data_IF_766511203240
#
_entry.id   IF_766511203240
#
_cell.length_a   1.000
_cell.length_b   1.000
_cell.length_c   1.000
_cell.angle_alpha   90.00
_cell.angle_beta   90.00
_cell.angle_gamma   90.00
#
_symmetry.space_group_name_H-M   'P 1'
#
loop_
_entity.id
_entity.type
_entity.pdbx_description
1 polymer ?
#
# COMPACT_ATOMS: atom_id res chain seq x y z
N UNK A 1 -9.01 -7.38 7.43
CA UNK A 1 -8.02 -6.36 7.77
C UNK A 1 -8.14 -5.34 8.60
N UNK A 2 -9.48 -4.69 8.80
CA UNK A 2 -9.88 -3.40 9.60
C UNK A 2 -9.79 -4.04 10.95
N UNK A 3 -10.58 -5.17 10.72
CA UNK A 3 -11.04 -6.25 12.71
C UNK A 3 -9.87 -5.70 12.75
N UNK A 4 -8.53 -6.75 12.45
CA UNK A 4 -7.34 -7.28 12.76
C UNK A 4 -6.79 -5.99 13.84
N UNK A 5 -6.84 -4.72 12.85
CA UNK A 5 -5.91 -3.91 13.90
C UNK A 5 -7.29 -3.20 14.56
N UNK A 6 -8.12 -2.99 14.62
CA UNK A 6 -9.33 -2.68 15.90
C UNK A 6 -8.96 -3.72 17.29
N UNK A 7 -8.95 -4.68 16.93
CA UNK A 7 -9.14 -5.87 17.75
C UNK A 7 -7.33 -5.91 18.33
N UNK A 8 -6.40 -5.71 17.76
CA UNK A 8 -5.10 -6.45 18.40
C UNK A 8 -4.58 -4.78 18.72
N UNK A 9 -5.17 -3.66 18.68
CA UNK A 9 -4.61 -2.47 19.67
C UNK A 9 -5.68 -2.18 20.59
N UNK A 10 -4.85 -1.82 21.80
CA UNK A 10 -5.69 -1.04 22.79
C UNK A 10 -6.68 0.01 22.42
N UNK A 11 -6.30 0.87 21.61
CA UNK A 11 -6.39 2.31 21.04
C UNK A 11 -6.70 2.66 19.57
N UNK A 12 -7.49 2.61 19.27
CA UNK A 12 -7.65 3.22 17.66
C UNK A 12 -8.16 4.68 17.55
N UNK A 13 -8.18 5.24 16.82
CA UNK A 13 -8.61 6.46 16.08
C UNK A 13 -9.41 6.20 14.59
N UNK A 14 -10.67 6.37 14.73
CA UNK A 14 -11.27 6.27 12.89
C UNK A 14 -10.49 7.21 12.04
N UNK A 15 -9.26 8.00 12.23
CA UNK A 15 -9.00 8.94 11.85
C UNK A 15 -7.74 7.73 11.32
N UNK A 16 -7.33 7.03 11.92
CA UNK A 16 -5.91 6.29 11.26
C UNK A 16 -6.00 5.45 9.89
N UNK A 17 -7.19 5.33 9.55
CA UNK A 17 -7.87 4.60 8.42
C UNK A 17 -7.58 5.81 7.05
N UNK A 18 -8.14 6.95 7.62
CA UNK A 18 -8.16 8.34 6.53
C UNK A 18 -6.59 8.58 6.38
N UNK A 19 -5.73 8.22 7.64
CA UNK A 19 -4.14 8.30 7.61
C UNK A 19 -3.27 7.52 6.77
N UNK A 20 -3.97 6.24 6.90
CA UNK A 20 -3.41 5.06 6.20
C UNK A 20 -4.06 5.25 4.90
N UNK A 21 -5.16 5.88 4.27
CA UNK A 21 -5.78 6.03 2.69
C UNK A 21 -5.25 7.14 1.88
N UNK A 22 -4.69 8.34 3.09
CA UNK A 22 -4.39 9.41 1.99
C UNK A 22 -2.38 9.84 2.28
N UNK A 23 -2.16 8.56 3.06
CA UNK A 23 -0.67 9.40 3.38
C UNK A 23 0.31 8.54 2.88
N UNK A 24 0.78 8.86 1.15
CA UNK A 24 1.52 7.26 0.02
C UNK A 24 2.97 7.15 1.00
N UNK A 25 3.20 6.92 1.95
CA UNK A 25 4.98 6.83 2.53
C UNK A 25 3.96 5.33 3.34
N UNK A 26 2.51 5.22 4.01
CA UNK A 26 2.22 4.00 4.73
C UNK A 26 2.25 2.86 3.33
N UNK A 27 2.79 1.75 4.10
CA UNK A 27 2.68 0.37 3.33
C UNK A 27 1.59 -0.57 4.44
N UNK A 28 1.00 -1.50 3.74
CA UNK A 28 0.60 -2.79 4.37
C UNK A 28 1.16 -4.01 3.93
N UNK A 29 1.70 -4.75 4.43
CA UNK A 29 1.63 -5.94 4.11
C UNK A 29 1.05 -7.13 4.97
N UNK A 30 0.23 -8.57 4.59
CA UNK A 30 -0.17 -9.18 5.20
C UNK A 30 0.17 -10.50 4.94
N UNK A 31 0.28 -11.55 5.86
CA UNK A 31 0.58 -13.03 5.79
C UNK A 31 -0.33 -13.93 6.09
N UNK A 32 -0.44 -14.13 4.94
CA UNK A 32 -1.81 -15.13 4.34
C UNK A 32 -1.27 -16.60 4.48
N UNK A 33 -2.17 -17.29 4.67
CA UNK A 33 -2.09 -19.02 4.72
C UNK A 33 -1.72 -19.33 3.59
N UNK A 34 -1.04 -20.62 2.68
CA UNK A 34 -0.93 -20.98 1.54
C UNK A 34 -2.31 -20.90 0.90
N UNK A 35 -2.32 -19.98 -0.35
CA UNK A 35 -3.32 -19.67 -0.93
C UNK A 35 -3.14 -21.16 -2.21
N UNK A 36 -4.39 -21.72 -2.05
CA UNK A 36 -4.97 -22.99 -3.00
C UNK A 36 -5.79 -22.08 -4.15
N UNK A 37 -5.27 -22.51 -5.52
CA UNK A 37 -5.71 -21.42 -6.67
C UNK A 37 -6.92 -22.35 -6.72
N UNK A 38 -7.53 -23.17 -6.23
CA UNK A 38 -8.92 -23.82 -6.47
C UNK A 38 -10.28 -23.12 -5.21
N UNK A 39 -9.96 -22.07 -4.20
CA UNK A 39 -10.86 -21.50 -3.73
C UNK A 39 -10.87 -20.25 -3.97
N UNK A 40 -11.99 -19.98 -5.05
CA UNK A 40 -12.83 -18.39 -5.05
C UNK A 40 -12.87 -17.64 -3.87
N UNK A 41 -12.40 -17.75 -2.60
CA UNK A 41 -13.14 -17.62 -1.32
C UNK A 41 -11.29 -16.12 -0.94
N UNK A 42 -11.60 -15.37 -0.56
CA UNK A 42 -10.73 -14.23 -0.03
C UNK A 42 -10.02 -14.85 1.09
N UNK A 43 -8.48 -15.41 1.21
CA UNK A 43 -8.07 -15.86 2.24
C UNK A 43 -8.21 -15.03 3.79
N UNK A 44 -7.92 -15.77 4.79
CA UNK A 44 -7.90 -14.79 5.54
C UNK A 44 -6.77 -14.40 6.17
N UNK A 45 -6.68 -13.63 6.76
CA UNK A 45 -5.27 -12.78 7.25
C UNK A 45 -4.52 -13.05 8.55
N UNK A 46 -3.71 -13.68 8.35
CA UNK A 46 -3.01 -14.06 10.05
C UNK A 46 -2.66 -12.81 10.81
N UNK A 47 -1.44 -12.01 9.55
CA UNK A 47 -1.20 -11.01 10.37
C UNK A 47 -1.27 -10.24 9.31
N UNK A 48 -0.95 -8.87 9.88
CA UNK A 48 -1.41 -7.40 9.25
C UNK A 48 0.18 -6.53 9.81
N UNK A 49 0.84 -6.12 8.94
CA UNK A 49 2.22 -4.99 9.70
C UNK A 49 1.81 -3.86 8.63
N UNK A 50 1.44 -2.55 9.30
CA UNK A 50 1.74 -1.36 8.67
C UNK A 50 2.84 -0.95 8.98
N UNK A 51 3.55 -0.40 7.77
CA UNK A 51 4.70 0.34 7.46
C UNK A 51 4.41 2.05 7.14
N UNK A 52 5.78 2.68 7.15
CA UNK A 52 6.02 3.89 7.00
C UNK A 52 6.99 4.14 6.13
N UNK A 53 7.73 4.68 5.24
CA UNK A 53 8.42 5.03 4.93
C UNK A 53 8.95 6.32 5.00
N UNK A 54 10.23 6.55 5.75
CA UNK A 54 10.49 7.73 6.58
C UNK A 54 12.01 8.08 6.15
N UNK A 55 12.47 9.03 5.85
CA UNK A 55 13.61 9.96 5.65
C UNK A 55 13.85 10.09 4.27
N UNK A 56 15.09 10.56 3.69
CA UNK A 56 15.67 11.01 2.40
C UNK A 56 15.16 12.34 2.12
N UNK A 57 15.56 12.90 3.63
CA UNK A 57 15.09 14.45 4.14
C UNK A 57 16.20 15.61 3.39
N UNK A 58 15.75 16.37 2.68
CA UNK A 58 16.90 17.41 2.31
C UNK A 58 17.46 18.03 3.31
N UNK A 59 18.95 18.84 3.50
CA UNK A 59 19.12 19.39 4.63
C UNK A 59 18.62 20.98 4.86
N UNK A 60 17.75 21.46 3.86
CA UNK A 60 17.24 22.37 3.88
C UNK A 60 15.67 22.13 4.67
N UNK A 61 15.37 20.85 4.30
CA UNK A 61 13.86 20.75 4.87
C UNK A 61 14.45 20.05 6.26
N UNK A 62 15.36 19.22 6.91
CA UNK A 62 15.35 19.39 8.14
C UNK A 62 15.85 20.97 8.37
N UNK A 63 16.63 21.62 8.76
CA UNK A 63 17.24 22.65 8.89
C UNK A 63 15.52 23.53 9.13
N UNK A 64 15.07 23.67 8.17
CA UNK A 64 13.53 24.39 8.25
C UNK A 64 12.93 23.94 9.20
N UNK A 65 12.51 22.52 9.39
CA UNK A 65 11.83 21.99 10.41
C UNK A 65 12.49 22.18 12.23
N UNK A 66 13.63 21.93 12.09
CA UNK A 66 14.12 22.35 13.37
C UNK A 66 13.94 24.01 13.75
N UNK A 67 14.53 24.97 12.96
CA UNK A 67 14.07 26.45 12.91
C UNK A 67 13.00 26.52 13.24
N UNK A 68 11.97 26.29 12.35
CA UNK A 68 10.24 26.73 12.42
C UNK A 68 9.71 26.08 13.89
N UNK A 69 10.66 24.88 14.99
CA UNK A 69 9.59 24.32 15.86
C UNK A 69 8.77 23.63 15.53
N UNK A 70 8.57 23.32 13.95
CA UNK A 70 6.89 22.85 13.35
C UNK A 70 6.66 21.48 14.22
N UNK A 71 6.02 20.81 14.19
CA UNK A 71 5.42 19.69 14.69
C UNK A 71 5.43 18.77 14.05
N UNK A 72 6.65 17.85 13.82
CA UNK A 72 6.43 16.53 13.39
C UNK A 72 6.06 16.26 11.69
N UNK A 73 7.21 16.77 10.93
CA UNK A 73 6.97 16.32 9.75
C UNK A 73 5.77 15.37 9.35
N UNK A 74 5.08 15.22 8.93
CA UNK A 74 3.86 14.01 8.91
C UNK A 74 4.57 13.17 8.34
N UNK A 75 4.72 11.98 8.63
CA UNK A 75 5.09 10.97 8.68
C UNK A 75 6.57 10.46 9.26
N UNK A 76 7.56 11.51 9.29
CA UNK A 76 9.23 11.74 9.53
C UNK A 76 9.30 11.40 11.01
N UNK A 77 9.24 10.59 11.55
CA UNK A 77 8.68 10.83 12.93
C UNK A 77 10.53 10.47 13.56
N UNK A 78 11.38 9.34 13.23
CA UNK A 78 12.37 8.61 13.23
C UNK A 78 13.49 9.75 13.35
N UNK A 79 13.43 10.45 11.99
CA UNK A 79 13.97 11.54 11.55
C UNK A 79 14.24 12.57 12.80
N UNK A 80 12.63 13.15 12.86
CA UNK A 80 12.76 14.00 13.29
C UNK A 80 13.39 13.93 15.18
N UNK A 81 13.00 12.55 15.25
CA UNK A 81 12.70 12.61 16.94
C UNK A 81 14.57 12.58 17.06
N UNK A 82 15.31 11.96 16.47
CA UNK A 82 16.71 11.78 16.34
C UNK A 82 17.51 12.95 16.50
N UNK A 83 17.03 13.62 15.21
CA UNK A 83 17.51 15.17 15.26
C UNK A 83 17.34 16.32 16.06
N UNK A 84 16.28 15.98 17.11
CA UNK A 84 16.09 16.72 18.05
C UNK A 84 17.07 16.18 19.18
N UNK A 85 17.52 15.14 19.61
CA UNK A 85 18.25 15.02 20.66
C UNK A 85 19.63 15.06 20.44
N UNK A 86 20.03 14.37 18.74
CA UNK A 86 21.21 14.05 18.35
C UNK A 86 21.54 15.64 17.15
N UNK A 87 22.27 16.40 17.56
CA UNK A 87 22.34 17.21 16.70
C UNK A 87 23.22 16.67 15.32
N UNK A 88 22.87 15.87 14.91
CA UNK A 88 23.38 15.12 13.37
C UNK A 88 22.52 15.07 12.24
N UNK A 89 22.82 16.40 11.25
CA UNK A 89 22.41 16.45 10.60
C UNK A 89 22.16 15.03 9.07
N UNK A 90 23.22 14.27 9.33
CA UNK A 90 23.05 13.11 8.79
C UNK A 90 21.98 12.19 8.83
N UNK A 91 21.59 11.74 9.42
CA UNK A 91 20.33 10.80 10.06
C UNK A 91 18.79 10.91 9.39
N UNK A 92 18.96 12.31 8.73
CA UNK A 92 17.37 12.72 8.51
C UNK A 92 17.59 12.27 6.65
N UNK A 93 18.92 12.07 6.42
CA UNK A 93 19.19 12.07 4.97
C UNK A 93 19.20 10.86 4.42
N UNK A 94 19.08 9.90 5.98
CA UNK A 94 19.23 8.00 5.72
C UNK A 94 17.49 7.75 4.91
N UNK A 95 17.48 6.46 4.24
CA UNK A 95 15.78 6.41 4.19
C UNK A 95 15.76 5.22 5.02
N UNK A 96 14.48 5.33 5.74
CA UNK A 96 14.53 4.05 6.60
C UNK A 96 12.92 3.40 6.45
N UNK A 97 12.41 2.22 6.78
CA UNK A 97 10.91 2.28 7.63
C UNK A 97 10.74 1.71 8.90
N UNK A 98 9.43 2.90 9.19
CA UNK A 98 8.96 2.59 10.67
C UNK A 98 7.96 1.44 10.23
N UNK A 99 8.23 0.33 11.80
CA UNK A 99 6.71 -0.39 11.91
C UNK A 99 6.13 0.25 12.58
N UNK A 100 4.91 0.65 12.17
CA UNK A 100 3.49 1.78 12.54
C UNK A 100 2.57 0.78 13.46
N UNK A 101 2.27 -0.26 13.16
CA UNK A 101 1.61 -1.59 13.73
C UNK A 101 1.56 -2.68 13.33
N UNK A 102 1.79 -3.76 14.17
CA UNK A 102 1.31 -5.09 13.56
C UNK A 102 0.30 -5.64 14.33
N UNK A 103 -0.54 -6.62 13.35
CA UNK A 103 -1.77 -6.90 13.84
C UNK A 103 -2.01 -8.24 13.69
N UNK A 104 -2.16 -8.97 15.06
CA UNK A 104 -2.09 -10.58 14.75
C UNK A 104 -3.76 -11.18 15.46
N UNK A 105 -4.00 -12.29 14.32
CA UNK A 105 -5.44 -12.53 15.10
C UNK A 105 -4.94 -12.85 16.43
N UNK A 106 -6.05 -12.75 17.11
CA UNK A 106 -6.00 -13.04 18.85
C UNK A 106 -5.89 -14.55 19.07
N UNK A 107 -6.72 -15.88 18.27
CA UNK A 107 -5.97 -17.05 18.29
C UNK A 107 -4.78 -17.60 18.09
N UNK A 108 -3.97 -16.65 17.56
CA UNK A 108 -2.44 -16.89 17.07
C UNK A 108 -1.53 -16.49 17.86
N UNK A 109 -1.83 -15.58 18.50
CA UNK A 109 -1.19 -14.98 19.46
C UNK A 109 -0.17 -16.27 20.06
N UNK A 110 1.12 -16.17 20.48
CA UNK A 110 2.17 -16.97 21.15
C UNK A 110 2.43 -17.62 20.13
N UNK A 111 2.47 -18.18 18.84
CA UNK A 111 2.26 -19.05 17.67
C UNK A 111 3.67 -18.40 16.62
N UNK A 112 4.21 -17.23 17.06
CA UNK A 112 5.54 -16.85 16.25
C UNK A 112 5.08 -16.55 15.04
N UNK A 113 3.76 -15.99 14.53
CA UNK A 113 3.17 -16.09 13.36
C UNK A 113 4.02 -14.31 12.78
N UNK A 114 3.33 -13.47 14.00
CA UNK A 114 4.06 -12.29 13.66
C UNK A 114 5.33 -11.87 13.55
N UNK A 115 6.35 -12.94 14.43
CA UNK A 115 7.75 -13.24 14.26
C UNK A 115 7.81 -13.26 12.96
N UNK A 116 7.15 -14.42 12.22
CA UNK A 116 7.91 -14.70 11.02
C UNK A 116 7.60 -13.92 9.83
N UNK A 117 6.27 -12.97 10.29
CA UNK A 117 6.02 -12.03 9.13
C UNK A 117 7.21 -10.77 9.40
N UNK A 118 7.81 -10.79 10.18
CA UNK A 118 8.71 -9.53 10.45
C UNK A 118 10.07 -10.28 9.63
N UNK A 119 10.19 -11.31 9.69
CA UNK A 119 11.67 -12.18 9.31
C UNK A 119 11.40 -11.64 7.36
N UNK A 120 10.46 -11.79 6.91
CA UNK A 120 9.84 -11.89 5.96
C UNK A 120 9.89 -10.66 5.25
N UNK A 121 9.60 -9.80 6.17
CA UNK A 121 9.26 -8.06 5.69
C UNK A 121 10.80 -7.94 5.68
N UNK A 122 11.55 -7.94 6.57
CA UNK A 122 13.49 -7.39 6.93
C UNK A 122 13.86 -8.29 5.56
N UNK A 123 13.56 -9.93 5.32
CA UNK A 123 14.27 -10.03 3.76
C UNK A 123 13.80 -9.51 2.51
N UNK A 124 12.44 -9.02 2.79
CA UNK A 124 12.10 -8.54 1.33
C UNK A 124 12.87 -7.09 1.20
N UNK A 125 12.83 -6.37 2.41
CA UNK A 125 13.25 -4.97 2.31
C UNK A 125 14.86 -4.75 2.24
N UNK A 126 15.52 -6.44 2.67
CA UNK A 126 16.68 -5.79 1.99
C UNK A 126 17.71 -6.94 0.48
N UNK A 127 15.66 -7.00 0.60
CA UNK A 127 16.03 -7.54 -1.71
C UNK A 127 16.54 -8.91 -1.45
N UNK A 128 16.27 -9.87 -0.86
CA UNK A 128 16.67 -11.43 -0.37
C UNK A 128 15.57 -12.31 -1.12
N UNK A 129 14.49 -11.77 -1.41
CA UNK A 129 13.05 -12.05 -1.89
C UNK A 129 12.40 -12.02 -3.23
N UNK A 130 13.87 -11.37 -3.95
CA UNK A 130 13.59 -10.90 -5.22
C UNK A 130 13.89 -12.22 -6.08
N UNK A 131 13.94 -13.24 -5.89
CA UNK A 131 14.18 -14.92 -6.22
C UNK A 131 13.75 -15.92 -6.30
N UNK A 132 12.56 -15.85 -5.76
CA UNK A 132 11.68 -16.64 -5.38
C UNK A 132 10.91 -16.64 -7.18
N UNK A 133 11.40 -16.89 -8.21
CA UNK A 133 10.82 -17.34 -9.11
C UNK A 133 10.07 -18.36 -9.27
N UNK A 134 8.54 -18.54 -8.94
CA UNK A 134 7.94 -19.99 -8.84
C UNK A 134 8.00 -20.57 -10.54
N UNK A 135 8.48 -21.58 -11.02
CA UNK A 135 8.25 -21.77 -12.28
C UNK A 135 7.23 -22.33 -12.75
N UNK A 136 6.31 -20.76 -12.80
CA UNK A 136 5.24 -21.19 -14.04
C UNK A 136 5.11 -20.93 -15.35
N UNK A 137 6.18 -21.54 -16.24
CA UNK A 137 5.70 -21.86 -17.53
C UNK A 137 4.15 -21.93 -17.72
N UNK A 138 3.84 -20.82 -18.28
CA UNK A 138 2.38 -21.01 -19.46
C UNK A 138 2.30 -19.93 -20.20
N UNK A 139 2.69 -19.62 -21.02
CA UNK A 139 2.74 -19.49 -22.59
C UNK A 139 1.02 -18.41 -22.27
N UNK A 140 1.77 -16.64 -22.40
CA UNK A 140 0.53 -16.07 -23.60
C UNK A 140 0.67 -16.11 -25.25
N UNK A 141 0.05 -17.03 -25.40
CA UNK A 141 -0.48 -16.87 -26.76
C UNK A 141 -1.59 -16.56 -27.24
N UNK A 142 -1.02 -15.33 -27.27
CA UNK A 142 -1.62 -13.82 -27.71
C UNK A 142 -1.92 -13.90 -29.11
N UNK A 143 -3.19 -14.58 -29.27
CA UNK A 143 -4.12 -14.70 -30.68
C UNK A 143 -5.19 -13.61 -30.58
N UNK A 144 -5.36 -12.53 -31.17
CA UNK A 144 -5.86 -11.61 -32.27
C UNK A 144 -6.45 -12.39 -32.93
N UNK A 145 -7.88 -12.59 -32.72
CA UNK A 145 -9.05 -12.43 -33.18
C UNK A 145 -9.77 -11.22 -33.84
N UNK A 146 -9.56 -10.84 -35.01
CA UNK A 146 -10.24 -9.70 -35.58
C UNK A 146 -11.20 -10.35 -36.31
N UNK A 147 -12.49 -9.87 -35.91
CA UNK A 147 -13.83 -10.22 -36.42
C UNK A 147 -14.90 -9.35 -36.58
N UNK A 148 -14.48 -8.60 -37.49
CA UNK A 148 -15.69 -7.38 -37.87
C UNK A 148 -17.35 -7.85 -37.74
N UNK A 149 -18.21 -7.06 -36.88
CA UNK A 149 -19.29 -6.82 -37.28
C UNK A 149 -20.33 -5.66 -36.85
N UNK A 150 -20.33 -4.97 -37.96
CA UNK A 150 -20.77 -3.51 -37.64
C UNK A 150 -21.83 -3.78 -39.07
N UNK A 151 -22.90 -2.81 -39.30
CA UNK A 151 -24.33 -1.93 -37.77
C UNK A 151 -24.99 -2.14 -38.23
N UNK A 152 -25.74 -1.38 -37.35
CA UNK A 152 -27.38 -0.98 -37.69
C UNK A 152 -27.31 0.67 -36.59
N UNK A 153 -27.28 1.35 -37.67
CA UNK A 153 -27.71 2.63 -37.22
C UNK A 153 -28.47 3.19 -36.64
N UNK A 154 -28.89 4.49 -35.35
CA UNK A 154 -29.75 5.40 -35.90
C UNK A 154 -28.97 6.44 -35.59
N UNK A 155 -28.73 7.44 -36.19
CA UNK A 155 -28.50 9.02 -36.44
C UNK A 155 -29.60 9.53 -36.19
N UNK A 156 -29.31 11.14 -34.70
CA UNK A 156 -29.93 12.14 -34.62
C UNK A 156 -29.67 13.02 -33.36
N UNK A 157 -28.93 14.22 -34.05
CA UNK A 157 -28.66 15.20 -32.98
C UNK A 157 -29.50 15.44 -31.73
N UNK A 158 -29.19 16.16 -30.71
CA UNK A 158 -30.06 17.68 -30.33
C UNK A 158 -29.79 17.09 -28.94
N UNK A 159 -29.23 18.62 -28.53
CA UNK A 159 -28.98 19.41 -27.21
C UNK A 159 -30.62 19.83 -26.40
N UNK A 160 -30.81 18.85 -25.82
CA UNK A 160 -31.77 19.40 -24.91
C UNK A 160 -32.09 18.60 -23.33
N UNK A 161 -31.81 18.57 -22.45
CA UNK A 161 -32.69 17.40 -20.93
C UNK A 161 -31.29 17.02 -20.34
N UNK A 162 -30.27 17.61 -19.56
CA UNK A 162 -29.38 17.27 -19.03
C UNK A 162 -29.74 16.76 -17.53
N UNK A 163 -31.20 16.36 -17.39
CA UNK A 163 -31.91 15.64 -16.44
C UNK A 163 -32.48 14.57 -16.08
N UNK A 164 -32.77 13.75 -17.30
CA UNK A 164 -33.28 12.69 -17.48
C UNK A 164 -32.71 11.47 -17.04
N UNK A 165 -30.83 11.45 -17.61
CA UNK A 165 -29.90 10.56 -17.91
C UNK A 165 -29.60 9.93 -16.52
N UNK A 166 -29.99 10.19 -15.04
CA UNK A 166 -29.50 10.22 -13.99
C UNK A 166 -29.72 8.83 -13.50
N UNK A 167 -30.98 8.14 -14.10
CA UNK A 167 -31.52 6.88 -13.76
C UNK A 167 -31.47 5.77 -14.66
N UNK A 168 -30.66 5.95 -15.79
CA UNK A 168 -30.20 4.54 -16.42
C UNK A 168 -28.62 4.07 -16.26
N UNK A 169 -27.67 4.99 -15.51
CA UNK A 169 -26.31 4.00 -15.16
C UNK A 169 -26.40 2.78 -14.99
N UNK A 170 -26.12 1.81 -15.71
CA UNK A 170 -25.60 0.46 -15.37
C UNK A 170 -24.46 0.77 -14.90
N UNK A 171 -24.23 0.43 -13.30
CA UNK A 171 -22.65 0.28 -12.46
C UNK A 171 -22.55 -1.42 -13.32
N UNK A 172 -22.02 -1.34 -13.77
CA UNK A 172 -20.49 -2.66 -14.52
C UNK A 172 -19.45 -2.24 -13.74
N UNK A 173 -18.65 -3.56 -13.38
CA UNK A 173 -17.82 -3.38 -12.84
C UNK A 173 -16.81 -2.77 -13.88
N UNK A 174 -15.72 -2.36 -13.47
CA UNK A 174 -14.56 -1.54 -14.67
C UNK A 174 -14.07 -2.78 -14.75
N UNK A 175 -13.72 -2.66 -16.38
CA UNK A 175 -12.91 -4.02 -16.81
C UNK A 175 -11.42 -4.26 -16.52
N UNK A 176 -11.17 -3.39 -15.98
CA UNK A 176 -9.33 -3.28 -15.93
C UNK A 176 -9.16 -2.91 -14.49
N UNK A 177 -9.75 -3.39 -12.97
CA UNK A 177 -9.22 -3.16 -12.13
C UNK A 177 -7.95 -3.76 -11.53
N UNK A 178 -7.33 -3.01 -10.76
CA UNK A 178 -5.95 -3.67 -10.23
C UNK A 178 -6.11 -5.08 -9.10
N UNK A 179 -5.00 -5.83 -8.95
CA UNK A 179 -5.74 -6.42 -8.28
C UNK A 179 -5.45 -6.27 -6.83
N UNK A 180 -6.86 -6.89 -5.98
CA UNK A 180 -6.46 -6.61 -4.59
C UNK A 180 -5.42 -6.98 -3.70
N UNK A 181 -5.03 -7.92 -3.91
CA UNK A 181 -3.66 -8.18 -3.23
C UNK A 181 -2.38 -8.73 -4.36
N UNK A 182 -1.00 -8.39 -4.43
CA UNK A 182 -0.03 -8.90 -4.67
C UNK A 182 1.11 -9.37 -4.39
N UNK A 183 1.86 -10.12 -4.66
CA UNK A 183 2.76 -10.93 -4.63
C UNK A 183 3.69 -10.31 -4.19
N UNK A 184 4.52 -10.70 -2.75
CA UNK A 184 5.98 -9.32 -2.61
C UNK A 184 7.39 -10.03 -3.51
N UNK A 185 7.02 -11.06 -4.11
CA UNK A 185 8.07 -11.33 -5.04
C UNK A 185 8.59 -10.06 -6.34
N UNK A 186 6.65 -9.57 -6.99
CA UNK A 186 6.62 -9.06 -7.80
C UNK A 186 6.73 -7.41 -7.63
N UNK A 187 6.74 -7.05 -6.16
CA UNK A 187 6.60 -5.69 -5.53
C UNK A 187 8.08 -5.18 -5.36
N UNK A 188 7.70 -3.97 -5.84
CA UNK A 188 9.20 -3.14 -5.59
C UNK A 188 9.10 -2.56 -3.80
N UNK A 189 10.02 -2.21 -3.39
CA UNK A 189 10.50 -1.73 -2.14
C UNK A 189 9.86 -0.78 -1.93
N UNK A 190 9.03 -0.17 -0.07
CA UNK A 190 8.69 1.07 -0.16
C UNK A 190 9.40 2.19 -0.10
N UNK A 191 9.49 3.04 -0.71
CA UNK A 191 10.32 4.05 -1.09
C UNK A 191 9.78 5.20 -1.08
N UNK A 192 9.79 6.14 -0.43
CA UNK A 192 9.54 7.32 -0.31
C UNK A 192 9.36 8.18 -1.25
N UNK A 193 8.08 8.34 -2.38
CA UNK A 193 8.09 9.33 -2.97
C UNK A 193 8.27 10.75 -2.78
N UNK A 194 8.96 11.41 -3.79
CA UNK A 194 9.46 13.15 -3.81
C UNK A 194 8.23 13.56 -3.31
N UNK A 195 7.77 14.03 -2.54
CA UNK A 195 6.33 14.83 -2.09
C UNK A 195 6.31 15.96 -3.03
N UNK A 196 5.00 16.54 -3.88
CA UNK A 196 5.10 17.39 -4.59
C UNK A 196 5.63 19.02 -4.04
N UNK A 197 5.11 18.81 -2.97
CA UNK A 197 5.89 20.42 -2.21
C UNK A 197 7.62 20.10 -1.75
N UNK A 198 8.37 19.20 -2.60
CA UNK A 198 9.80 19.33 -2.34
C UNK A 198 10.51 19.40 -4.29
N UNK A 199 9.41 19.82 -5.03
CA UNK A 199 9.79 20.55 -6.54
C UNK A 199 9.80 21.98 -6.46
#
# INVERSE_FOLDING_TARGET
>A
MQSLFVSSHYKNSPNDLLLMSDAPKHHVFALLPPLSKSQGRLPEVLVSIQVCAEGRLSRSAQSQALRRGEMRPSGDMIPWTLGQQYPDSSFGSLAGVRVVRIACHPSLQRKGYATEALKQLEAFLEGKMAGAADDDEESSSDEEESGDEEPAADSAESTANKTAALHTERIAPKKSVAPLLSKLSGKSRPTRYPSARER
#
